data_IF_555796692658
#
_entry.id   IF_555796692658
#
_cell.length_a   1.000
_cell.length_b   1.000
_cell.length_c   1.000
_cell.angle_alpha   90.00
_cell.angle_beta   90.00
_cell.angle_gamma   90.00
#
_symmetry.space_group_name_H-M   'P 1'
#
loop_
_entity.id
_entity.type
_entity.pdbx_description
1 polymer ?
#
# COMPACT_ATOMS: atom_id res chain seq x y z
N UNK A 1 -10.49 17.86 -1.46
CA UNK A 1 -10.90 16.82 -0.44
C UNK A 1 -10.11 15.54 0.23
N UNK A 2 -9.28 15.83 0.46
CA UNK A 2 -7.87 15.30 1.23
C UNK A 2 -8.43 14.09 1.87
N UNK A 3 -9.22 13.18 1.64
CA UNK A 3 -9.36 11.76 1.92
C UNK A 3 -7.74 11.53 2.56
N UNK A 4 -7.68 12.21 3.70
CA UNK A 4 -6.65 11.30 5.13
C UNK A 4 -6.67 9.94 4.86
N UNK A 5 -5.74 9.51 4.82
CA UNK A 5 -5.47 7.69 4.91
C UNK A 5 -6.55 7.67 6.53
N UNK A 6 -7.48 7.09 6.41
CA UNK A 6 -8.82 7.15 7.48
C UNK A 6 -8.31 5.68 8.34
N UNK A 7 -6.86 6.03 9.13
CA UNK A 7 -6.69 4.85 9.78
C UNK A 7 -7.62 3.88 10.49
N UNK A 8 -7.81 2.73 10.35
CA UNK A 8 -8.73 1.90 10.98
C UNK A 8 -9.15 1.94 12.35
N UNK A 9 -9.97 2.25 12.73
CA UNK A 9 -10.51 3.23 14.40
C UNK A 9 -9.57 2.39 15.52
N UNK A 10 -9.56 1.06 15.76
CA UNK A 10 -8.38 0.58 16.77
C UNK A 10 -6.70 0.85 16.20
N UNK A 11 -6.52 1.47 15.14
CA UNK A 11 -5.10 2.08 15.61
C UNK A 11 -4.76 3.58 15.96
N UNK A 12 -5.82 4.33 16.21
CA UNK A 12 -6.23 5.70 16.63
C UNK A 12 -5.03 6.13 17.61
N UNK A 13 -5.12 4.96 18.70
CA UNK A 13 -4.80 5.21 20.29
C UNK A 13 -2.84 5.52 20.42
N UNK A 14 -2.60 4.66 19.15
CA UNK A 14 -1.09 5.16 19.43
C UNK A 14 0.02 6.22 19.02
N UNK A 15 -0.71 7.32 19.42
CA UNK A 15 -0.60 8.94 18.22
C UNK A 15 0.73 9.09 18.45
N UNK A 16 1.95 9.00 19.57
CA UNK A 16 2.91 9.61 19.79
C UNK A 16 4.03 9.47 19.92
N UNK A 17 4.43 7.23 19.61
CA UNK A 17 5.33 6.63 19.38
C UNK A 17 5.77 6.26 18.24
N UNK A 18 4.82 6.53 16.79
CA UNK A 18 5.46 5.81 15.43
C UNK A 18 5.09 6.96 14.79
N UNK A 19 5.09 8.29 14.98
CA UNK A 19 5.33 9.33 14.02
C UNK A 19 7.44 9.70 13.84
N UNK A 20 7.93 8.68 14.39
CA UNK A 20 9.30 9.12 14.51
C UNK A 20 9.90 7.86 14.30
N UNK A 21 9.07 6.37 14.22
CA UNK A 21 9.11 5.70 13.03
C UNK A 21 8.56 4.92 11.93
N UNK A 22 8.97 4.69 10.95
CA UNK A 22 8.65 4.08 9.59
C UNK A 22 7.18 4.60 9.10
N UNK A 23 8.04 4.75 7.67
CA UNK A 23 7.04 4.99 6.53
C UNK A 23 5.87 4.61 6.12
N UNK A 24 5.07 5.06 5.58
CA UNK A 24 3.61 4.36 5.26
C UNK A 24 3.87 3.20 4.15
N UNK A 25 4.49 3.52 3.92
CA UNK A 25 5.13 2.04 2.97
C UNK A 25 5.37 0.97 3.43
N UNK A 26 5.92 1.22 4.68
CA UNK A 26 6.31 -0.38 5.84
C UNK A 26 4.91 -1.09 6.50
N UNK A 27 4.31 0.28 6.66
CA UNK A 27 2.76 -0.04 7.18
C UNK A 27 1.55 -0.97 6.33
N UNK A 28 1.50 -0.10 5.14
CA UNK A 28 0.70 -0.66 3.91
C UNK A 28 1.27 -1.78 3.71
N UNK A 29 3.03 -2.44 3.55
CA UNK A 29 3.24 -3.76 3.04
C UNK A 29 2.84 -4.91 4.13
N UNK A 30 2.86 -4.39 5.58
CA UNK A 30 2.09 -5.13 6.45
C UNK A 30 0.92 -5.34 6.26
N UNK A 31 0.03 -4.24 5.91
CA UNK A 31 -1.86 -4.44 5.83
C UNK A 31 -1.69 -5.57 4.59
N UNK A 32 -1.31 -5.38 3.90
CA UNK A 32 -1.05 -5.79 2.44
C UNK A 32 -0.57 -7.30 2.33
N UNK A 33 0.31 -7.71 2.66
CA UNK A 33 0.61 -8.98 3.06
C UNK A 33 -0.39 -9.96 4.07
N UNK A 34 -1.16 -9.42 5.40
CA UNK A 34 -2.38 -9.75 5.71
C UNK A 34 -3.24 -10.08 5.08
N UNK A 35 -3.90 -8.80 4.52
CA UNK A 35 -4.80 -8.92 3.49
C UNK A 35 -5.09 -10.04 2.43
N UNK A 36 -3.50 -10.19 1.68
CA UNK A 36 -3.39 -11.09 0.29
C UNK A 36 -3.47 -12.50 1.47
N UNK A 37 -2.74 -12.72 2.49
CA UNK A 37 -2.96 -13.98 3.38
C UNK A 37 -5.10 -14.17 3.78
N UNK A 38 -5.38 -13.38 4.04
CA UNK A 38 -6.87 -13.76 4.29
C UNK A 38 -7.36 -14.25 2.98
N UNK A 39 -7.27 -13.20 2.01
CA UNK A 39 -7.26 -13.86 0.63
C UNK A 39 -7.17 -15.33 0.10
N UNK A 40 -5.81 -15.38 0.31
CA UNK A 40 -5.38 -16.86 0.00
C UNK A 40 -5.63 -18.06 1.13
N UNK A 41 -6.31 -17.69 1.69
CA UNK A 41 -6.39 -18.88 3.19
C UNK A 41 -8.09 -18.72 2.98
N UNK A 42 -8.81 -18.16 1.98
CA UNK A 42 -9.95 -17.87 1.97
C UNK A 42 -10.93 -17.74 3.00
N UNK A 43 -10.25 -17.19 3.89
CA UNK A 43 -11.00 -16.55 4.83
C UNK A 43 -11.57 -14.90 4.67
N UNK A 44 -11.04 -14.36 3.34
CA UNK A 44 -12.09 -13.55 3.39
C UNK A 44 -12.02 -14.07 1.24
N UNK A 45 -13.22 -13.76 1.02
CA UNK A 45 -13.65 -14.59 -0.14
C UNK A 45 -13.13 -13.54 -1.64
N UNK A 46 -13.26 -11.63 -0.85
CA UNK A 46 -12.78 -10.52 -1.67
C UNK A 46 -12.73 -9.26 -1.27
N UNK A 47 -11.86 -8.46 -1.80
CA UNK A 47 -11.39 -7.09 -1.52
C UNK A 47 -12.60 -6.33 -0.75
N UNK A 48 -13.63 -6.81 -1.55
CA UNK A 48 -15.31 -5.93 -1.35
C UNK A 48 -15.72 -6.30 0.13
N UNK A 49 -14.94 -7.55 0.59
CA UNK A 49 -15.42 -7.83 2.67
C UNK A 49 -14.78 -7.80 2.94
N UNK A 50 -13.12 -7.33 2.95
CA UNK A 50 -12.40 -6.87 3.42
C UNK A 50 -12.43 -5.32 3.68
N UNK A 51 -13.18 -4.73 2.92
CA UNK A 51 -13.54 -2.94 2.31
C UNK A 51 -14.55 -2.79 3.51
N UNK A 52 -15.65 -3.10 3.77
CA UNK A 52 -16.69 -3.82 4.63
C UNK A 52 -16.25 -4.25 5.89
N UNK A 53 -15.21 -5.38 6.20
CA UNK A 53 -15.02 -5.40 7.65
C UNK A 53 -13.94 -4.92 8.19
N UNK A 54 -13.01 -3.27 7.77
CA UNK A 54 -11.68 -2.40 7.98
C UNK A 54 -12.56 -1.00 7.88
N UNK A 55 -13.99 -1.31 6.58
CA UNK A 55 -14.96 0.42 7.17
C UNK A 55 -14.41 0.83 6.32
N UNK A 56 -13.47 0.97 5.25
CA UNK A 56 -13.04 1.77 4.39
C UNK A 56 -13.83 1.48 2.92
N UNK A 57 -13.42 2.59 1.95
CA UNK A 57 -13.74 2.54 0.35
C UNK A 57 -12.89 0.80 -0.42
N UNK A 58 -13.23 0.37 -1.20
CA UNK A 58 -13.13 -0.68 -1.78
C UNK A 58 -11.30 -0.59 -2.32
N UNK A 59 -11.32 0.84 -3.15
CA UNK A 59 -10.29 1.50 -3.61
C UNK A 59 -9.07 1.95 -2.73
N UNK A 60 -9.50 2.05 -1.15
CA UNK A 60 -8.32 2.31 -0.33
C UNK A 60 -7.55 0.67 -0.52
N UNK A 61 -8.64 -0.76 0.03
CA UNK A 61 -8.22 -1.69 0.34
C UNK A 61 -7.20 -2.10 -1.08
N UNK A 62 -7.64 -1.75 -2.34
CA UNK A 62 -6.74 -2.14 -3.36
C UNK A 62 -5.61 -1.26 -3.36
N UNK A 63 -5.38 0.20 -2.74
CA UNK A 63 -4.19 1.04 -2.91
C UNK A 63 -3.09 0.03 -1.90
N UNK A 64 -3.76 0.19 -0.75
CA UNK A 64 -3.30 -0.84 0.56
C UNK A 64 -2.54 -2.02 -0.05
N UNK A 65 -3.41 -2.73 -0.60
CA UNK A 65 -2.90 -4.23 -1.67
C UNK A 65 -1.54 -3.98 -2.82
N UNK A 66 -1.54 -2.70 -3.74
CA UNK A 66 -0.58 -2.77 -4.63
C UNK A 66 0.26 -2.71 -4.70
N UNK A 67 0.96 -2.02 -3.35
CA UNK A 67 2.42 -2.64 -3.17
C UNK A 67 2.91 -4.23 -3.36
N UNK A 68 2.25 -5.17 -2.55
CA UNK A 68 2.45 -6.57 -3.29
C UNK A 68 2.85 -6.85 -4.42
N UNK A 69 2.08 -5.97 -5.75
CA UNK A 69 2.17 -6.05 -7.05
C UNK A 69 3.72 -5.70 -7.67
N UNK A 70 4.18 -5.44 -6.70
CA UNK A 70 5.75 -4.20 -7.23
C UNK A 70 6.39 -4.96 -7.19
N UNK A 71 7.91 -5.04 -8.26
CA UNK A 71 8.83 -5.63 -7.95
C UNK A 71 9.68 -5.21 -6.86
N UNK A 72 10.54 -6.02 -6.22
CA UNK A 72 11.20 -5.90 -5.02
C UNK A 72 12.28 -4.52 -4.82
N UNK A 73 12.69 -4.26 -6.12
CA UNK A 73 13.40 -3.69 -6.50
C UNK A 73 13.19 -1.80 -6.15
N UNK A 74 11.87 -2.21 -6.98
CA UNK A 74 10.69 -1.27 -7.24
C UNK A 74 10.75 -0.16 -5.97
N UNK A 75 10.20 -1.69 -4.85
CA UNK A 75 9.86 -1.17 -3.43
C UNK A 75 10.79 -0.65 -2.59
N UNK A 76 12.09 -1.05 -2.83
CA UNK A 76 13.58 -0.74 -2.51
C UNK A 76 13.51 1.33 -2.74
N UNK A 77 13.49 1.59 -4.30
CA UNK A 77 13.39 2.55 -4.75
C UNK A 77 12.42 3.68 -3.69
N UNK A 78 11.49 2.53 -4.00
CA UNK A 78 10.23 3.60 -3.03
C UNK A 78 10.56 3.75 -1.46
N UNK A 79 10.78 2.76 -1.06
CA UNK A 79 11.32 3.58 0.73
C UNK A 79 12.02 4.39 1.15
N UNK A 80 12.91 5.33 -0.35
CA UNK A 80 13.63 6.50 -0.03
C UNK A 80 12.64 7.79 -0.01
N UNK A 81 11.46 7.65 -0.49
CA UNK A 81 10.50 8.51 -0.62
C UNK A 81 9.99 9.37 0.01
N UNK A 82 9.63 10.94 -0.06
CA UNK A 82 8.61 11.26 1.10
C UNK A 82 7.11 10.32 0.85
N UNK A 83 6.16 10.81 2.47
CA UNK A 83 4.96 9.92 1.77
C UNK A 83 4.22 10.58 0.93
N UNK A 84 4.38 11.70 0.69
CA UNK A 84 3.35 12.96 -0.65
C UNK A 84 3.83 12.36 -1.92
N UNK A 85 5.11 11.93 -1.61
CA UNK A 85 5.63 11.93 -3.64
C UNK A 85 5.21 10.19 -3.86
N UNK A 86 5.10 9.25 -2.92
CA UNK A 86 4.84 8.23 -2.92
C UNK A 86 3.25 8.31 -2.87
N UNK A 87 2.45 8.64 -2.32
CA UNK A 87 0.96 8.83 -2.56
C UNK A 87 1.08 9.11 -4.04
N UNK A 88 1.65 9.85 -4.20
CA UNK A 88 1.32 10.58 -5.80
C UNK A 88 1.71 9.26 -6.97
N UNK A 89 2.68 8.76 -6.53
CA UNK A 89 3.13 7.40 -7.55
C UNK A 89 2.87 6.37 -7.36
N UNK A 90 1.96 6.05 -6.04
CA UNK A 90 0.94 4.93 -6.09
C UNK A 90 -0.29 5.11 -6.68
N UNK A 91 -0.65 6.30 -6.98
CA UNK A 91 -1.71 6.81 -7.83
C UNK A 91 -1.74 6.50 -9.26
N UNK A 92 -0.88 6.26 -9.62
CA UNK A 92 -0.60 5.72 -11.13
C UNK A 92 -0.36 4.70 -11.60
N UNK A 93 -0.86 4.28 -12.83
CA UNK A 93 -0.80 2.58 -13.28
C UNK A 93 0.49 1.80 -13.51
N UNK A 94 0.59 1.33 -13.08
CA UNK A 94 2.10 0.46 -12.93
C UNK A 94 1.43 -1.26 -14.25
N UNK A 95 2.91 -1.21 -14.43
CA UNK A 95 2.57 -2.45 -15.53
C UNK A 95 2.12 -3.65 -15.12
N UNK A 96 1.95 -4.75 -15.40
CA UNK A 96 2.09 -6.02 -14.66
C UNK A 96 3.44 -6.99 -14.66
N UNK A 97 3.90 -6.38 -15.70
CA UNK A 97 5.75 -7.19 -15.54
C UNK A 97 6.65 -6.29 -14.52
N UNK A 98 7.18 -7.23 -13.91
CA UNK A 98 8.18 -6.69 -12.86
C UNK A 98 9.49 -6.00 -13.73
N UNK A 99 9.94 -6.58 -15.18
CA UNK A 99 10.64 -5.98 -15.91
C UNK A 99 10.16 -4.29 -16.57
N UNK A 100 8.92 -4.47 -16.76
CA UNK A 100 8.21 -2.87 -17.03
C UNK A 100 8.38 -1.97 -16.09
N UNK A 101 8.18 -2.94 -14.99
CA UNK A 101 7.61 -1.72 -13.43
C UNK A 101 8.88 -1.32 -13.38
N UNK A 102 10.12 -2.02 -13.67
CA UNK A 102 11.82 -1.58 -12.93
C UNK A 102 12.37 -0.61 -14.18
N UNK A 103 11.81 -0.50 -15.44
CA UNK A 103 12.00 0.42 -16.28
C UNK A 103 11.46 1.56 -16.50
N UNK A 104 10.38 1.60 -15.47
CA UNK A 104 9.91 3.20 -15.14
C UNK A 104 10.90 4.01 -14.44
N UNK A 105 11.63 2.92 -13.77
CA UNK A 105 12.84 3.90 -12.80
C UNK A 105 14.07 4.16 -13.41
N UNK A 106 14.38 3.29 -14.49
CA UNK A 106 15.74 3.50 -15.52
C UNK A 106 15.83 4.59 -15.70
N UNK A 107 16.88 5.32 -15.65
CA UNK A 107 17.50 6.69 -15.83
C UNK A 107 17.46 6.78 -17.48
N UNK A 108 17.10 7.65 -18.59
CA UNK A 108 16.42 7.41 -20.21
C UNK A 108 18.14 7.23 -20.59
N UNK A 109 18.02 6.07 -21.16
CA UNK A 109 19.20 5.98 -22.27
C UNK A 109 20.22 7.27 -23.28
#
# INVERSE_FOLDING_TARGET
MTDELRLPPHLKVLGEVWSDLAHWLDRALGLAHHWQRLLDEQRMVSVAEIAEAEGIDVTQVRRVLRPTLLAPEVLERLAGLPDAVLEKVMRRPWPYGWSDQVRLFAPPT
#
